data_IF_760109152280
#
_entry.id   IF_760109152280
#
_cell.length_a   1.000
_cell.length_b   1.000
_cell.length_c   1.000
_cell.angle_alpha   90.00
_cell.angle_beta   90.00
_cell.angle_gamma   90.00
#
_symmetry.space_group_name_H-M   'P 1'
#
loop_
_entity.id
_entity.type
_entity.pdbx_description
1 polymer ?
#
# COMPACT_ATOMS: atom_id res chain seq x y z
N UNK A 1 -0.43 20.63 -19.08
CA UNK A 1 0.41 19.77 -18.17
C UNK A 1 -0.45 19.93 -16.31
N UNK A 2 -0.94 21.08 -16.43
CA UNK A 2 -1.81 20.83 -15.27
C UNK A 2 -2.65 20.03 -14.52
N UNK A 3 -3.94 19.86 -15.96
CA UNK A 3 -5.33 18.88 -15.50
C UNK A 3 -4.25 17.09 -15.28
N UNK A 4 -3.12 16.86 -16.22
CA UNK A 4 -3.07 15.71 -15.73
C UNK A 4 -2.21 15.28 -14.57
N UNK A 5 -1.31 16.72 -13.44
CA UNK A 5 -0.78 16.67 -12.22
C UNK A 5 -1.68 16.90 -11.25
N UNK A 6 -2.18 17.12 -11.17
CA UNK A 6 -3.76 17.76 -10.75
C UNK A 6 -4.59 16.27 -10.23
N UNK A 7 -5.03 15.77 -12.02
CA UNK A 7 -5.37 13.99 -11.89
C UNK A 7 -4.61 12.86 -10.79
N UNK A 8 -3.33 12.93 -10.98
CA UNK A 8 -2.46 12.49 -10.30
C UNK A 8 -2.32 12.27 -9.06
N UNK A 9 -2.30 13.36 -8.58
CA UNK A 9 -2.35 13.99 -7.38
C UNK A 9 -3.44 13.14 -6.74
N UNK A 10 -4.91 13.96 -6.99
CA UNK A 10 -6.24 13.21 -6.79
C UNK A 10 -6.37 11.90 -7.06
N UNK A 11 -5.69 11.27 -7.82
CA UNK A 11 -5.77 9.28 -7.61
C UNK A 11 -4.64 9.13 -6.60
N UNK A 12 -3.39 9.32 -6.55
CA UNK A 12 -2.36 9.62 -5.16
C UNK A 12 -2.99 9.47 -3.75
N UNK A 13 -3.53 10.89 -3.76
CA UNK A 13 -4.54 10.64 -2.46
C UNK A 13 -5.60 9.57 -1.90
N UNK A 14 -6.12 9.56 -3.33
CA UNK A 14 -7.16 8.89 -3.15
C UNK A 14 -6.82 6.94 -2.45
N UNK A 15 -5.87 6.50 -3.62
CA UNK A 15 -5.02 5.04 -2.96
C UNK A 15 -4.53 5.56 -1.95
N UNK A 16 -3.72 6.13 -1.28
CA UNK A 16 -3.53 6.53 0.04
C UNK A 16 -4.37 6.33 1.18
N UNK A 17 -5.93 6.88 0.71
CA UNK A 17 -6.58 6.93 1.62
C UNK A 17 -7.63 5.71 2.08
N UNK A 18 -7.60 5.11 0.48
CA UNK A 18 -8.70 3.58 0.42
C UNK A 18 -8.21 2.18 0.17
N UNK A 19 -6.57 2.35 0.36
CA UNK A 19 -5.96 1.18 0.30
C UNK A 19 -6.03 0.99 1.94
N UNK A 20 -5.36 1.66 3.04
CA UNK A 20 -5.66 0.92 4.53
C UNK A 20 -7.13 0.63 4.68
N UNK A 21 -7.84 1.78 4.16
CA UNK A 21 -8.97 1.05 4.47
C UNK A 21 -9.49 -0.36 4.10
N UNK A 22 -8.90 -0.49 2.62
CA UNK A 22 -9.29 -2.01 2.45
C UNK A 22 -8.30 -3.15 3.00
N UNK A 23 -7.43 -2.77 3.26
CA UNK A 23 -6.74 -3.53 3.84
C UNK A 23 -7.23 -4.27 5.45
N UNK A 24 -7.36 -3.02 6.31
CA UNK A 24 -8.30 -2.99 7.49
C UNK A 24 -9.21 -4.06 7.54
N UNK A 25 -10.04 -3.56 6.50
CA UNK A 25 -11.17 -4.90 6.53
C UNK A 25 -11.15 -6.11 5.97
N UNK A 26 -10.42 -6.35 4.93
CA UNK A 26 -10.19 -7.40 4.67
C UNK A 26 -9.40 -8.46 5.87
N UNK A 27 -8.03 -7.68 6.13
CA UNK A 27 -7.81 -8.62 7.88
C UNK A 27 -8.82 -9.06 8.91
N UNK A 28 -9.86 -7.73 9.13
CA UNK A 28 -10.95 -8.46 10.12
C UNK A 28 -11.53 -9.38 9.28
N UNK A 29 -11.88 -9.16 8.20
CA UNK A 29 -12.82 -10.30 7.66
C UNK A 29 -12.11 -11.48 7.61
N UNK A 30 -10.50 -11.81 7.08
CA UNK A 30 -9.78 -12.89 7.55
C UNK A 30 -9.64 -13.35 8.94
N UNK A 31 -9.68 -12.80 9.85
CA UNK A 31 -9.78 -12.74 11.38
C UNK A 31 -10.95 -13.62 12.18
N UNK A 32 -12.09 -13.41 11.74
CA UNK A 32 -13.46 -12.92 11.95
C UNK A 32 -13.67 -14.53 11.43
N UNK A 33 -13.31 -15.08 10.07
CA UNK A 33 -13.85 -16.41 9.46
C UNK A 33 -13.09 -17.50 10.50
N UNK A 34 -13.87 -17.90 11.51
CA UNK A 34 -13.55 -19.24 12.01
C UNK A 34 -13.24 -20.55 11.26
N UNK A 35 -11.93 -21.08 10.97
CA UNK A 35 -12.07 -22.73 10.66
C UNK A 35 -11.00 -22.07 9.08
N UNK A 36 -10.33 -20.90 8.99
CA UNK A 36 -9.12 -20.79 7.86
C UNK A 36 -8.00 -20.77 8.72
N UNK A 37 -6.99 -21.69 8.25
CA UNK A 37 -5.17 -21.59 8.59
C UNK A 37 -5.36 -19.72 8.99
N UNK A 38 -4.83 -19.90 10.05
CA UNK A 38 -3.91 -18.16 10.77
C UNK A 38 -2.73 -17.91 9.61
N UNK A 39 -2.91 -16.86 9.03
CA UNK A 39 -2.09 -16.09 8.28
C UNK A 39 -0.31 -16.48 8.71
N UNK A 40 0.54 -16.53 8.05
CA UNK A 40 1.92 -16.78 8.45
C UNK A 40 2.12 -15.58 8.97
N UNK A 41 3.12 -15.02 10.43
CA UNK A 41 3.50 -13.34 10.38
C UNK A 41 3.82 -12.76 9.76
N UNK A 42 5.08 -13.64 8.72
CA UNK A 42 5.16 -12.80 7.56
C UNK A 42 4.16 -12.37 6.92
N UNK A 43 3.27 -12.71 6.34
CA UNK A 43 2.38 -12.31 5.41
C UNK A 43 1.41 -11.41 5.94
N UNK A 44 1.44 -11.12 7.23
CA UNK A 44 0.85 -10.19 8.36
C UNK A 44 1.73 -8.57 8.27
N UNK A 45 2.78 -9.31 8.32
CA UNK A 45 4.28 -8.29 8.79
C UNK A 45 4.06 -7.46 6.95
N UNK A 46 3.95 -8.06 5.92
CA UNK A 46 3.63 -7.28 4.95
C UNK A 46 2.20 -6.29 4.63
N UNK A 47 1.41 -6.81 5.25
CA UNK A 47 -0.04 -6.12 5.23
C UNK A 47 0.22 -4.88 5.95
N UNK A 48 1.02 -5.41 6.88
CA UNK A 48 1.21 -4.02 7.70
C UNK A 48 2.14 -3.28 7.42
N UNK A 49 3.28 -3.39 6.65
CA UNK A 49 3.79 -2.48 5.86
C UNK A 49 3.47 -1.66 4.83
N UNK A 50 2.64 -2.72 4.14
CA UNK A 50 1.92 -1.28 3.37
C UNK A 50 0.76 -0.62 3.82
N UNK A 51 -0.07 -1.67 4.77
CA UNK A 51 -1.07 -0.31 5.31
C UNK A 51 -0.08 1.24 5.98
N UNK A 52 0.90 0.88 6.53
CA UNK A 52 1.96 2.04 6.19
C UNK A 52 2.42 2.70 5.44
N UNK A 53 2.91 2.07 4.56
CA UNK A 53 3.76 2.91 3.44
C UNK A 53 2.73 3.45 2.33
N UNK A 54 1.73 2.69 1.96
CA UNK A 54 1.17 3.04 0.72
C UNK A 54 0.33 4.57 1.39
N UNK A 55 -0.05 4.71 2.03
CA UNK A 55 -0.78 5.98 2.61
C UNK A 55 0.55 7.03 2.76
N UNK A 56 1.45 6.51 3.20
CA UNK A 56 2.76 7.66 3.27
C UNK A 56 3.29 7.79 1.76
N UNK A 57 3.24 7.04 1.18
CA UNK A 57 3.48 7.15 -0.53
C UNK A 57 2.55 7.99 -1.57
N UNK A 58 1.11 7.57 -0.80
CA UNK A 58 0.06 7.99 -1.88
C UNK A 58 -0.17 9.03 -1.36
N UNK A 59 -0.25 9.74 -0.21
CA UNK A 59 -0.91 11.17 0.54
C UNK A 59 0.22 12.22 0.31
N UNK A 60 1.74 11.64 0.87
CA UNK A 60 2.97 12.56 0.57
C UNK A 60 3.11 13.07 -0.98
N UNK A 61 2.70 11.70 -1.62
CA UNK A 61 2.91 12.21 -3.36
C UNK A 61 1.82 12.87 -4.00
N UNK A 62 0.22 12.34 -3.42
CA UNK A 62 -0.59 13.02 -4.02
C UNK A 62 -0.21 14.72 -3.87
N UNK A 63 0.15 15.46 -2.66
CA UNK A 63 0.38 16.75 -2.12
C UNK A 63 1.63 17.29 -3.27
N UNK A 64 2.21 16.66 -3.78
CA UNK A 64 3.10 17.09 -4.79
C UNK A 64 2.01 18.05 -6.24
N UNK A 65 1.18 17.55 -6.53
CA UNK A 65 0.57 18.48 -7.68
C UNK A 65 -0.41 19.76 -7.20
N UNK A 66 -0.05 20.11 -5.41
CA UNK A 66 -1.34 20.74 -4.50
C UNK A 66 -0.02 21.68 -4.01
N UNK A 67 1.07 21.50 -3.47
CA UNK A 67 2.16 22.09 -2.28
C UNK A 67 3.53 21.61 -3.35
N UNK A 68 3.72 22.60 -4.50
CA UNK A 68 5.11 22.27 -5.06
C UNK A 68 6.80 22.10 -4.09
N UNK A 69 6.32 23.46 -3.25
CA UNK A 69 7.07 23.25 -1.99
C UNK A 69 7.47 22.50 -1.05
N UNK A 70 6.51 21.71 -0.80
CA UNK A 70 6.89 20.27 -0.21
C UNK A 70 7.96 19.42 -0.89
N UNK A 71 8.09 19.49 -2.31
CA UNK A 71 9.11 18.73 -2.95
C UNK A 71 10.88 19.48 -3.16
N UNK A 72 10.71 20.53 -2.53
CA UNK A 72 12.06 21.49 -2.34
C UNK A 72 12.57 20.24 -1.45
N UNK A 73 12.29 19.90 -0.26
CA UNK A 73 12.90 19.29 0.84
C UNK A 73 12.97 18.34 0.44
N UNK A 74 14.71 17.89 0.43
CA UNK A 74 15.32 17.17 0.26
C UNK A 74 14.80 15.40 1.40
N UNK A 75 14.51 15.54 2.41
CA UNK A 75 14.46 14.77 3.44
C UNK A 75 12.60 14.32 2.60
N UNK A 76 11.71 15.18 2.44
CA UNK A 76 10.28 14.83 1.96
C UNK A 76 10.40 14.05 0.91
N UNK A 77 11.23 14.42 -0.32
CA UNK A 77 11.84 13.17 -1.18
C UNK A 77 12.10 11.74 -0.73
N UNK A 78 12.80 11.91 -0.24
CA UNK A 78 13.65 10.73 0.14
C UNK A 78 12.62 9.41 1.07
N UNK A 79 11.87 10.59 2.35
CA UNK A 79 10.62 10.14 2.91
C UNK A 79 9.54 9.31 1.49
N UNK A 80 9.37 10.14 0.41
CA UNK A 80 8.39 9.61 -0.08
C UNK A 80 8.34 8.64 -0.96
N UNK A 81 9.42 8.75 -1.76
CA UNK A 81 10.58 7.80 -2.61
C UNK A 81 10.57 5.70 -1.90
N UNK A 82 11.26 6.27 -0.78
CA UNK A 82 11.72 5.15 0.46
C UNK A 82 9.94 4.76 0.70
N UNK A 83 9.11 5.06 1.04
CA UNK A 83 7.74 4.48 1.20
C UNK A 83 7.18 4.03 -0.07
N UNK A 84 7.22 4.78 -1.10
CA UNK A 84 6.80 4.02 -3.02
C UNK A 84 7.81 2.74 -3.20
N UNK A 85 9.00 2.98 -2.98
CA UNK A 85 9.69 1.67 -3.25
C UNK A 85 9.12 0.37 -1.94
N UNK A 86 9.28 0.74 -1.11
CA UNK A 86 8.88 -0.20 -0.05
C UNK A 86 7.47 -0.40 -0.13
N UNK A 87 6.16 0.04 -0.66
CA UNK A 87 5.41 -0.25 -0.98
C UNK A 87 5.16 -1.38 -1.89
N UNK A 88 6.02 -0.72 -3.02
CA UNK A 88 5.78 -1.94 -3.84
C UNK A 88 6.73 -3.35 -4.03
N UNK A 89 7.63 -3.07 -3.47
CA UNK A 89 8.50 -4.69 -2.56
C UNK A 89 7.99 -5.19 -2.06
N UNK A 90 7.08 -4.67 -1.07
CA UNK A 90 6.05 -5.57 0.09
C UNK A 90 4.77 -6.26 -0.72
N UNK A 91 4.02 -5.07 -1.69
CA UNK A 91 2.98 -5.97 -2.47
C UNK A 91 3.80 -6.98 -3.25
N UNK A 92 4.85 -7.02 -4.31
CA UNK A 92 5.69 -8.14 -4.89
C UNK A 92 5.71 -9.35 -3.99
N UNK A 93 6.19 -8.66 -2.91
CA UNK A 93 6.17 -10.22 -1.87
C UNK A 93 4.66 -10.97 -1.67
N UNK A 94 3.71 -10.02 -1.32
CA UNK A 94 2.42 -10.24 -0.89
C UNK A 94 1.79 -11.11 -2.43
N UNK A 95 2.19 -10.76 -3.66
CA UNK A 95 1.48 -11.40 -4.75
C UNK A 95 2.11 -12.91 -4.74
N UNK A 96 3.72 -13.12 -4.39
CA UNK A 96 4.61 -14.34 -4.42
C UNK A 96 3.96 -14.61 -3.58
N UNK A 97 3.97 -14.80 -2.14
CA UNK A 97 3.56 -15.45 -0.93
C UNK A 97 1.72 -16.18 -1.01
N UNK A 98 0.92 -15.49 -1.63
CA UNK A 98 -0.42 -15.52 -1.77
C UNK A 98 -0.35 -16.62 -2.99
N UNK A 99 0.16 -16.62 -3.87
CA UNK A 99 0.49 -17.66 -5.17
C UNK A 99 0.77 -19.07 -3.99
N UNK A 100 2.11 -19.28 -3.60
CA UNK A 100 2.83 -20.30 -2.87
C UNK A 100 1.72 -20.86 -1.85
N UNK A 101 0.60 -19.92 -1.19
CA UNK A 101 -0.23 -20.28 -0.45
C UNK A 101 -1.92 -20.55 -1.24
N UNK A 102 -1.42 -21.48 -2.25
CA UNK A 102 -2.94 -21.77 -3.13
C UNK A 102 -2.80 -23.34 -2.72
N UNK A 103 -3.73 -23.63 -2.37
CA UNK A 103 -4.24 -24.80 -2.23
C UNK A 103 -4.32 -25.75 -3.50
N UNK A 104 -3.31 -26.75 -4.11
CA UNK A 104 -3.71 -27.61 -5.43
C UNK A 104 -5.05 -27.38 -5.85
N UNK A 105 -5.90 -26.99 -6.63
CA UNK A 105 -7.10 -27.49 -6.69
C UNK A 105 -7.06 -28.81 -7.50
N UNK A 106 -6.49 -29.53 -6.98
CA UNK A 106 -6.73 -30.67 -7.73
C UNK A 106 -6.76 -32.22 -6.83
N UNK A 107 -8.35 -32.30 -6.07
CA UNK A 107 -9.19 -33.31 -5.80
C UNK A 107 -10.48 -33.13 -6.05
#
# INVERSE_FOLDING_TARGET
MDILYKAGSAALLLVGVLYPLGAIYMMMKFLTREGFPRPSPAYMMLHFVLIATVPLAGILGGFAGFAPTLWESQVIRAIVYGAGVLSVVAFAMLLVSSRAQQPDRSE
#
